data_IF_108658756558
#
_entry.id   IF_108658756558
#
_cell.length_a   1.000
_cell.length_b   1.000
_cell.length_c   1.000
_cell.angle_alpha   90.00
_cell.angle_beta   90.00
_cell.angle_gamma   90.00
#
_symmetry.space_group_name_H-M   'P 1'
#
loop_
_entity.id
_entity.type
_entity.pdbx_description
1 polymer ?
#
# COMPACT_ATOMS: atom_id res chain seq x y z
N UNK A 1 40.74 -39.18 -14.41
CA UNK A 1 40.84 -40.95 -14.66
C UNK A 1 39.63 -41.23 -13.51
N UNK A 2 38.52 -41.79 -13.85
CA UNK A 2 37.71 -42.68 -13.09
C UNK A 2 37.27 -42.53 -11.72
N UNK A 3 36.13 -42.29 -11.56
CA UNK A 3 34.84 -42.79 -11.53
C UNK A 3 34.80 -44.41 -10.10
N UNK A 4 33.68 -43.96 -9.77
CA UNK A 4 32.46 -44.45 -9.37
C UNK A 4 32.65 -45.61 -7.47
N UNK A 5 31.22 -44.80 -6.69
CA UNK A 5 30.78 -45.68 -5.95
C UNK A 5 30.82 -46.19 -5.01
N UNK A 6 30.36 -46.77 -3.50
CA UNK A 6 29.63 -47.31 -3.33
C UNK A 6 29.25 -47.40 -1.56
N UNK A 7 28.29 -48.09 -0.83
CA UNK A 7 28.21 -48.35 0.14
C UNK A 7 27.22 -47.39 1.39
N UNK A 8 26.06 -47.71 1.75
CA UNK A 8 25.31 -49.02 2.02
C UNK A 8 25.21 -49.13 3.24
N UNK A 9 24.60 -49.36 4.44
CA UNK A 9 24.17 -49.98 5.73
C UNK A 9 23.65 -49.37 6.61
N UNK A 10 22.46 -48.89 6.73
CA UNK A 10 21.61 -50.08 7.65
C UNK A 10 21.33 -50.05 8.89
N UNK A 11 20.44 -49.71 9.70
CA UNK A 11 19.65 -49.82 11.18
C UNK A 11 20.28 -49.12 12.69
N UNK A 12 19.18 -48.58 13.34
CA UNK A 12 18.98 -48.95 14.28
C UNK A 12 17.90 -48.63 15.30
N UNK A 13 17.11 -49.98 16.00
CA UNK A 13 15.90 -49.71 16.35
C UNK A 13 16.36 -48.50 17.57
N UNK A 14 15.25 -48.07 17.96
CA UNK A 14 14.96 -47.31 19.87
C UNK A 14 13.69 -46.52 19.88
N UNK A 15 13.29 -47.56 20.72
CA UNK A 15 11.62 -47.36 21.36
C UNK A 15 12.33 -47.02 22.54
N UNK A 16 11.88 -45.60 22.61
CA UNK A 16 11.69 -44.84 24.13
C UNK A 16 10.24 -44.26 24.37
N UNK A 17 9.47 -45.71 25.04
CA UNK A 17 8.26 -45.07 25.69
C UNK A 17 8.48 -43.61 26.28
N UNK A 18 6.89 -43.08 26.09
CA UNK A 18 7.22 -42.01 27.23
C UNK A 18 5.34 -41.97 27.95
N UNK A 19 5.88 -42.54 29.20
CA UNK A 19 4.54 -42.03 29.62
C UNK A 19 3.69 -40.99 29.78
N UNK A 20 2.68 -40.76 29.42
CA UNK A 20 1.75 -39.62 29.36
C UNK A 20 1.03 -39.99 30.81
N UNK A 21 1.16 -39.05 31.49
CA UNK A 21 0.42 -38.79 32.73
C UNK A 21 -0.84 -38.22 32.29
N UNK A 22 -2.45 -39.00 33.13
CA UNK A 22 -2.98 -38.88 32.46
C UNK A 22 -3.38 -37.52 33.55
N UNK A 23 -4.00 -36.20 32.95
CA UNK A 23 -4.45 -35.42 33.85
C UNK A 23 -6.29 -35.60 33.65
N UNK A 24 -6.95 -34.96 34.61
CA UNK A 24 -8.59 -35.43 34.80
C UNK A 24 -8.98 -34.60 33.96
N UNK A 25 -9.37 -34.66 32.88
CA UNK A 25 -10.59 -33.27 32.27
C UNK A 25 -11.40 -32.55 33.77
N UNK A 26 -10.92 -31.78 33.68
CA UNK A 26 -11.98 -30.62 33.99
C UNK A 26 -13.51 -30.57 32.96
N UNK A 27 -14.20 -30.81 33.71
CA UNK A 27 -15.78 -30.47 33.48
C UNK A 27 -15.32 -28.77 33.32
N UNK A 28 -15.93 -28.45 31.83
CA UNK A 28 -16.53 -26.73 32.43
C UNK A 28 -17.67 -26.75 32.95
N UNK A 29 -17.35 -26.29 34.55
CA UNK A 29 -18.41 -25.89 35.23
C UNK A 29 -19.43 -24.59 34.53
N UNK A 30 -21.10 -25.40 34.62
CA UNK A 30 -22.34 -24.83 34.10
C UNK A 30 -22.51 -23.43 34.92
N UNK A 31 -21.80 -22.65 33.58
CA UNK A 31 -22.36 -20.96 33.54
C UNK A 31 -24.23 -21.20 33.22
N UNK A 32 -24.82 -21.23 34.49
CA UNK A 32 -26.39 -20.94 34.19
C UNK A 32 -26.37 -19.32 34.18
N UNK A 33 -26.62 -19.53 32.81
CA UNK A 33 -27.65 -18.40 32.74
C UNK A 33 -28.84 -18.34 33.25
N UNK A 34 -29.51 -17.75 33.98
CA UNK A 34 -30.71 -17.51 34.24
C UNK A 34 -31.17 -17.02 33.26
N UNK A 35 -32.44 -17.88 32.35
CA UNK A 35 -32.96 -17.56 31.58
C UNK A 35 -33.97 -16.60 32.34
N UNK A 36 -34.51 -15.32 32.61
CA UNK A 36 -35.06 -14.59 32.83
C UNK A 36 -36.37 -15.25 31.63
N UNK A 37 -37.32 -15.72 31.81
CA UNK A 37 -38.97 -16.17 30.87
C UNK A 37 -39.21 -14.57 30.97
N UNK A 38 -39.08 -13.52 29.89
CA UNK A 38 -39.70 -12.59 29.69
C UNK A 38 -41.36 -13.04 29.04
N UNK A 39 -42.30 -12.60 29.81
CA UNK A 39 -43.74 -12.81 29.26
C UNK A 39 -43.66 -12.58 28.13
N UNK A 40 -44.67 -12.97 27.17
CA UNK A 40 -44.77 -12.47 25.99
C UNK A 40 -45.64 -10.76 25.84
N UNK A 41 -46.36 -10.24 27.03
CA UNK A 41 -46.97 -9.19 26.86
C UNK A 41 -45.99 -8.10 27.22
N UNK A 42 -44.67 -8.78 28.14
CA UNK A 42 -43.27 -7.94 28.25
C UNK A 42 -42.36 -7.72 27.26
N UNK A 43 -42.00 -8.57 26.86
CA UNK A 43 -41.43 -8.58 25.06
C UNK A 43 -42.29 -7.65 24.30
N UNK A 44 -43.57 -7.87 23.94
CA UNK A 44 -44.28 -7.13 23.53
C UNK A 44 -44.24 -4.96 23.87
N UNK A 45 -44.00 -5.31 25.47
CA UNK A 45 -44.11 -3.73 25.68
C UNK A 45 -42.73 -3.39 25.29
N UNK A 46 -41.96 -4.20 26.07
CA UNK A 46 -40.44 -3.61 25.16
C UNK A 46 -40.71 -3.18 23.83
N UNK A 47 -40.51 -4.09 23.16
CA UNK A 47 -40.32 -3.59 21.91
C UNK A 47 -41.40 -2.42 21.25
N UNK A 48 -42.47 -2.40 22.10
CA UNK A 48 -43.19 -1.06 21.58
C UNK A 48 -42.53 0.37 21.97
N UNK A 49 -42.03 0.18 23.35
CA UNK A 49 -40.77 1.00 23.63
C UNK A 49 -39.70 1.46 22.75
N UNK A 50 -38.98 0.23 22.06
CA UNK A 50 -37.76 0.60 21.61
C UNK A 50 -38.45 1.02 20.12
N UNK A 51 -39.59 0.45 19.61
CA UNK A 51 -39.92 1.46 18.36
C UNK A 51 -40.51 3.01 19.14
N UNK A 52 -41.02 3.71 19.81
CA UNK A 52 -41.10 4.94 20.43
C UNK A 52 -39.78 5.77 20.58
N UNK A 53 -38.71 4.95 20.56
CA UNK A 53 -37.04 5.60 20.94
C UNK A 53 -36.54 5.85 19.52
N UNK A 54 -37.00 4.28 18.58
CA UNK A 54 -36.53 4.70 17.57
C UNK A 54 -36.98 5.71 16.61
N UNK A 55 -38.17 5.71 16.84
CA UNK A 55 -39.01 7.07 15.97
C UNK A 55 -39.00 8.72 16.67
N UNK A 56 -38.47 8.60 18.18
CA UNK A 56 -37.45 9.19 18.08
C UNK A 56 -36.35 9.86 17.99
N UNK A 57 -35.72 9.00 17.89
CA UNK A 57 -34.23 9.34 17.09
C UNK A 57 -34.01 9.48 15.55
N UNK A 58 -34.75 8.69 15.11
CA UNK A 58 -35.57 9.37 13.31
C UNK A 58 -35.80 10.92 13.50
N UNK A 59 -36.83 11.08 14.11
CA UNK A 59 -37.59 13.02 14.00
C UNK A 59 -35.99 13.69 15.11
N UNK A 60 -35.15 13.43 16.05
CA UNK A 60 -33.83 13.58 15.34
C UNK A 60 -32.78 14.03 14.76
N UNK A 61 -32.79 13.05 14.37
CA UNK A 61 -31.71 13.25 13.18
C UNK A 61 -32.68 13.90 12.15
N UNK A 62 -33.68 13.81 11.32
CA UNK A 62 -34.54 14.78 10.42
C UNK A 62 -34.37 16.50 11.29
N UNK A 63 -34.35 16.90 12.76
CA UNK A 63 -34.05 18.49 12.92
C UNK A 63 -32.77 18.53 12.46
N UNK A 64 -31.65 17.58 12.60
CA UNK A 64 -30.45 17.77 12.75
C UNK A 64 -29.78 17.88 11.32
N UNK A 65 -30.44 17.28 10.37
CA UNK A 65 -30.09 17.17 9.25
C UNK A 65 -31.40 18.66 8.67
N UNK A 66 -31.99 18.65 8.64
CA UNK A 66 -32.72 20.18 8.52
C UNK A 66 -31.86 21.58 8.92
N UNK A 67 -31.29 21.19 10.13
CA UNK A 67 -30.38 22.44 10.74
C UNK A 67 -28.72 22.43 9.67
N UNK A 68 -28.61 20.97 9.59
CA UNK A 68 -27.16 21.06 9.05
C UNK A 68 -27.34 21.83 7.53
N UNK A 69 -28.68 21.86 6.74
CA UNK A 69 -28.63 22.77 5.19
C UNK A 69 -28.02 21.62 4.23
N UNK A 70 -28.23 22.63 2.83
CA UNK A 70 -27.47 21.96 1.66
C UNK A 70 -26.54 21.96 1.98
N UNK A 71 -25.40 22.24 2.61
CA UNK A 71 -24.27 22.58 2.62
C UNK A 71 -23.78 21.42 3.06
N UNK A 72 -24.10 20.45 2.77
CA UNK A 72 -22.43 18.75 2.83
C UNK A 72 -21.38 19.42 2.51
N UNK A 73 -20.44 20.28 3.05
CA UNK A 73 -19.49 20.50 2.28
C UNK A 73 -19.22 19.25 2.93
N UNK A 74 -18.61 18.41 1.41
CA UNK A 74 -17.54 17.26 1.23
C UNK A 74 -16.57 18.40 1.36
N UNK A 75 -15.58 17.86 2.41
CA UNK A 75 -14.00 18.26 2.37
C UNK A 75 -13.52 17.76 1.03
N UNK A 76 -13.72 17.34 0.50
CA UNK A 76 -13.72 16.93 -1.09
C UNK A 76 -13.15 18.34 -1.84
N UNK A 77 -13.76 19.70 -1.56
CA UNK A 77 -13.48 20.36 -2.24
C UNK A 77 -12.09 21.33 -2.27
N UNK A 78 -11.52 20.73 -1.00
CA UNK A 78 -10.85 20.70 -0.91
C UNK A 78 -8.98 20.67 -1.76
N UNK A 79 -9.24 19.18 -2.53
CA UNK A 79 -8.39 18.54 -2.89
C UNK A 79 -8.27 18.34 -4.33
N UNK A 80 -9.61 19.11 -5.29
CA UNK A 80 -9.71 19.17 -6.67
C UNK A 80 -8.99 20.95 -7.07
N UNK A 81 -7.72 21.02 -8.01
CA UNK A 81 -6.98 22.32 -8.09
C UNK A 81 -8.31 22.34 -9.71
N UNK A 82 -8.52 23.36 -9.84
CA UNK A 82 -9.13 23.49 -11.37
C UNK A 82 -8.11 23.45 -12.14
N UNK A 83 -8.72 22.91 -12.97
CA UNK A 83 -7.57 22.43 -14.44
C UNK A 83 -7.81 23.75 -15.76
N UNK A 84 -6.54 24.28 -15.09
CA UNK A 84 -6.12 25.37 -16.77
C UNK A 84 -5.47 24.06 -17.64
N UNK A 85 -6.47 24.08 -19.01
CA UNK A 85 -5.62 23.13 -19.99
C UNK A 85 -5.58 24.52 -20.64
N UNK A 86 -3.87 24.85 -20.45
CA UNK A 86 -3.01 25.27 -21.40
C UNK A 86 -2.16 24.47 -21.71
N UNK A 87 -1.35 23.72 -22.87
CA UNK A 87 -0.40 23.08 -23.19
C UNK A 87 0.90 24.23 -22.68
N UNK A 88 1.24 24.43 -21.54
CA UNK A 88 2.27 24.53 -21.22
C UNK A 88 3.66 23.97 -21.37
N UNK A 89 4.65 24.38 -22.17
CA UNK A 89 6.44 24.08 -21.72
C UNK A 89 6.64 23.66 -20.10
N UNK A 90 6.26 22.73 -19.84
CA UNK A 90 6.55 22.16 -18.20
C UNK A 90 7.83 22.49 -18.51
N UNK A 91 8.34 23.18 -17.82
CA UNK A 91 9.99 22.89 -17.43
C UNK A 91 9.94 22.40 -16.11
N UNK A 92 10.74 21.14 -16.78
CA UNK A 92 11.07 19.77 -15.58
C UNK A 92 10.22 18.75 -15.60
N UNK A 93 10.38 18.02 -15.01
CA UNK A 93 9.48 16.77 -14.71
C UNK A 93 8.40 16.79 -14.63
N UNK A 94 7.09 15.75 -15.34
CA UNK A 94 5.76 15.95 -15.30
C UNK A 94 5.10 14.81 -15.68
N UNK A 95 4.00 14.63 -15.05
CA UNK A 95 3.39 12.97 -15.17
C UNK A 95 2.49 12.89 -16.09
N UNK A 96 2.38 14.00 -17.14
CA UNK A 96 0.94 14.07 -18.04
C UNK A 96 1.48 13.19 -18.85
N UNK A 97 0.67 12.27 -19.50
CA UNK A 97 0.64 11.11 -20.10
C UNK A 97 1.81 10.06 -19.69
N UNK A 98 2.10 10.27 -18.42
CA UNK A 98 2.51 9.18 -18.10
C UNK A 98 2.11 7.56 -17.43
N UNK A 99 2.04 6.74 -17.31
CA UNK A 99 1.84 5.32 -16.64
C UNK A 99 2.50 5.09 -15.47
N UNK A 100 1.76 4.41 -14.50
CA UNK A 100 2.48 5.13 -12.92
C UNK A 100 2.16 3.63 -12.04
N UNK A 101 2.94 3.00 -12.00
CA UNK A 101 2.66 2.02 -11.36
C UNK A 101 2.82 2.28 -9.72
N UNK A 102 1.64 1.75 -8.52
CA UNK A 102 1.74 2.05 -7.28
C UNK A 102 1.77 0.17 -6.82
N UNK A 103 2.95 -0.40 -6.23
CA UNK A 103 3.16 -1.56 -5.52
C UNK A 103 3.01 -1.68 -4.16
N UNK A 104 1.59 -2.39 -3.88
CA UNK A 104 0.85 -2.38 -2.90
C UNK A 104 0.09 -1.58 -2.65
N UNK A 105 -0.39 -1.51 -3.75
CA UNK A 105 -1.94 -0.34 -3.69
C UNK A 105 -3.07 -0.77 -2.27
N UNK A 106 -3.30 -1.67 -2.13
CA UNK A 106 -4.35 -2.18 -1.28
C UNK A 106 -3.65 -2.20 0.17
N UNK A 107 -2.50 -1.60 0.52
CA UNK A 107 -1.86 -1.27 1.84
C UNK A 107 -2.64 -0.05 2.27
N UNK A 108 -2.06 0.32 3.40
CA UNK A 108 -2.45 1.68 4.31
C UNK A 108 -2.28 2.69 3.77
N UNK A 109 -1.25 2.80 3.22
CA UNK A 109 -0.09 3.99 2.70
C UNK A 109 -0.56 3.86 0.69
N UNK A 110 -0.55 3.02 0.18
CA UNK A 110 -0.62 2.59 -1.32
C UNK A 110 -1.67 2.63 -1.57
N UNK A 111 -3.06 2.96 -0.76
CA UNK A 111 -4.36 2.97 -1.39
C UNK A 111 -4.25 4.80 -1.04
N UNK A 112 -4.05 5.50 -0.36
CA UNK A 112 -4.10 6.35 -0.25
C UNK A 112 -2.91 7.69 -1.29
N UNK A 113 -1.89 6.48 -1.54
CA UNK A 113 -1.03 7.11 -2.87
C UNK A 113 -2.12 7.44 -4.53
N UNK A 114 -2.57 6.13 -4.52
CA UNK A 114 -3.22 5.85 -5.52
C UNK A 114 -4.60 6.90 -5.68
N UNK A 115 -5.10 7.35 -4.43
CA UNK A 115 -6.28 8.11 -4.63
C UNK A 115 -5.52 9.65 -4.53
N UNK A 116 -4.74 10.07 -4.17
CA UNK A 116 -3.77 11.29 -3.97
C UNK A 116 -3.84 11.67 -5.61
N UNK A 117 -2.61 10.58 -6.23
CA UNK A 117 -2.90 10.62 -7.65
C UNK A 117 -3.86 10.74 -8.40
N UNK A 118 -5.36 10.17 -8.63
CA UNK A 118 -6.17 9.83 -8.93
C UNK A 118 -6.99 11.57 -8.88
N UNK A 119 -6.67 12.14 -7.65
CA UNK A 119 -7.24 13.23 -7.63
C UNK A 119 -6.69 14.74 -7.70
N UNK A 120 -4.79 14.39 -7.63
CA UNK A 120 -4.78 15.83 -8.07
C UNK A 120 -4.04 15.89 -8.98
N UNK A 121 -3.30 14.66 -9.66
CA UNK A 121 -2.76 14.31 -11.17
C UNK A 121 -3.82 14.18 -12.26
N UNK A 122 -4.84 14.91 -12.37
CA UNK A 122 -5.59 14.49 -13.47
C UNK A 122 -4.90 14.49 -15.29
N UNK A 123 -4.25 14.90 -14.95
CA UNK A 123 -3.27 14.99 -16.44
C UNK A 123 -1.98 13.20 -16.68
N UNK A 124 -2.61 12.49 -15.89
CA UNK A 124 -1.48 11.20 -16.00
C UNK A 124 -2.59 10.25 -16.76
N UNK A 125 -1.94 9.56 -17.39
CA UNK A 125 -2.54 8.61 -18.56
C UNK A 125 -3.25 7.41 -17.66
N UNK A 126 -2.38 6.66 -16.79
CA UNK A 126 -2.62 5.04 -16.34
C UNK A 126 -2.55 5.24 -14.95
N UNK A 127 -3.21 5.15 -13.92
CA UNK A 127 -2.08 4.75 -12.44
C UNK A 127 -3.04 2.91 -12.35
N UNK A 128 -1.86 2.44 -12.14
CA UNK A 128 -1.81 0.57 -12.21
C UNK A 128 -1.76 0.84 -10.87
N UNK A 129 -3.00 0.03 -10.28
CA UNK A 129 -2.90 -0.04 -9.13
C UNK A 129 -2.43 -2.06 -8.89
N UNK A 130 -1.24 -2.41 -8.54
CA UNK A 130 -0.44 -3.87 -7.98
C UNK A 130 -1.07 -4.40 -6.86
N UNK A 131 -2.14 -5.17 -6.86
CA UNK A 131 -2.26 -5.42 -5.55
C UNK A 131 -2.35 -7.14 -5.19
N UNK A 132 -2.08 -7.62 -4.34
CA UNK A 132 -1.66 -8.98 -3.84
C UNK A 132 -3.15 -9.63 -3.18
N UNK A 133 -3.72 -10.67 -3.82
CA UNK A 133 -4.35 -11.59 -3.11
C UNK A 133 -4.20 -12.02 -2.46
N UNK A 134 -4.97 -11.49 -0.92
CA UNK A 134 -5.18 -11.90 0.53
C UNK A 134 -6.28 -13.10 0.35
N UNK A 135 -6.49 -14.67 0.52
CA UNK A 135 -7.88 -15.56 0.18
C UNK A 135 -8.79 -15.13 1.78
N UNK A 136 -9.85 -15.42 2.12
CA UNK A 136 -10.70 -16.38 1.27
C UNK A 136 -11.73 -15.76 0.27
N UNK A 137 -12.15 -16.64 -0.39
CA UNK A 137 -13.28 -16.40 -1.70
C UNK A 137 -14.34 -15.49 -1.68
N UNK A 138 -14.58 -14.48 -0.80
CA UNK A 138 -15.37 -13.64 -0.68
C UNK A 138 -15.46 -12.40 -0.65
N UNK A 139 -14.16 -12.03 -0.29
CA UNK A 139 -13.53 -10.68 -0.27
C UNK A 139 -12.30 -10.26 -0.71
N UNK A 140 -12.18 -9.93 -2.28
CA UNK A 140 -11.15 -9.82 -3.04
C UNK A 140 -10.57 -8.94 -2.29
N UNK A 141 -9.38 -9.02 -2.41
CA UNK A 141 -8.32 -7.90 -1.58
C UNK A 141 -8.01 -6.48 -1.53
N UNK A 142 -8.74 -6.21 -1.95
CA UNK A 142 -8.77 -4.58 -2.48
C UNK A 142 -10.01 -3.83 -1.80
N UNK A 143 -10.82 -4.00 -0.96
CA UNK A 143 -11.47 -3.45 -0.43
C UNK A 143 -11.31 -1.96 0.28
N UNK A 144 -10.31 -2.22 0.63
CA UNK A 144 -9.61 -0.95 1.21
C UNK A 144 -9.17 0.09 -0.12
N UNK A 145 -8.44 -0.40 -1.15
CA UNK A 145 -8.22 0.45 -2.41
C UNK A 145 -9.58 0.97 -2.98
N UNK A 146 -10.74 0.25 -3.09
CA UNK A 146 -12.06 0.53 -3.72
C UNK A 146 -12.60 1.61 -2.42
N UNK A 147 -12.72 1.47 -1.32
CA UNK A 147 -12.80 2.81 -0.60
C UNK A 147 -12.33 3.85 -0.55
N UNK A 148 -10.68 3.82 -0.40
CA UNK A 148 -9.88 5.00 -0.39
C UNK A 148 -9.95 5.75 -1.84
N UNK A 149 -10.25 5.21 -2.71
CA UNK A 149 -10.37 5.45 -4.36
C UNK A 149 -11.78 6.36 -4.26
N UNK A 150 -12.84 5.55 -3.57
CA UNK A 150 -13.84 6.43 -3.74
C UNK A 150 -14.77 5.56 -4.80
N UNK A 151 -14.65 4.34 -5.16
CA UNK A 151 -15.35 3.29 -6.02
C UNK A 151 -16.48 3.05 -5.33
N UNK A 152 -16.81 2.91 -4.14
CA UNK A 152 -17.98 2.51 -3.19
C UNK A 152 -18.88 4.17 -3.08
N UNK A 153 -18.09 5.04 -3.47
CA UNK A 153 -19.41 6.43 -2.92
C UNK A 153 -20.34 6.20 -4.14
N UNK A 154 -20.77 5.26 -4.84
CA UNK A 154 -21.61 5.27 -5.98
C UNK A 154 -22.96 6.11 -4.97
N UNK A 155 -24.02 6.61 -6.04
CA UNK A 155 -25.56 6.17 -5.60
C UNK A 155 -25.93 5.07 -5.62
N UNK A 156 -26.51 5.01 -4.37
CA UNK A 156 -26.79 3.30 -4.34
C UNK A 156 -28.05 3.42 -3.08
N UNK A 157 -28.75 2.31 -3.99
CA UNK A 157 -30.01 1.82 -3.09
C UNK A 157 -29.78 0.13 -1.82
N UNK A 158 -29.84 0.72 -0.78
CA UNK A 158 -29.20 -0.67 -0.44
C UNK A 158 -30.67 -0.76 0.47
N UNK A 159 -30.99 -2.25 0.01
CA UNK A 159 -31.97 -3.00 0.27
C UNK A 159 -32.24 -3.13 2.12
N UNK A 160 -33.76 -2.73 2.34
CA UNK A 160 -33.99 -3.27 4.04
C UNK A 160 -33.29 -4.63 3.97
N UNK A 161 -32.55 -4.59 5.54
CA UNK A 161 -32.14 -5.94 5.98
C UNK A 161 -32.97 -7.42 6.04
N UNK A 162 -34.33 -6.93 5.92
CA UNK A 162 -35.56 -7.81 5.99
C UNK A 162 -36.43 -8.38 5.22
N UNK A 163 -35.85 -7.89 3.46
CA UNK A 163 -36.44 -7.18 2.26
C UNK A 163 -36.03 -9.07 1.60
N UNK A 164 -36.55 -9.54 0.44
CA UNK A 164 -35.61 -10.61 -0.12
C UNK A 164 -34.72 -9.51 -1.24
N UNK A 165 -34.63 -8.53 -1.35
CA UNK A 165 -33.40 -7.90 -1.78
C UNK A 165 -32.05 -7.16 -0.93
N UNK A 166 -31.27 -8.05 -0.55
CA UNK A 166 -30.55 -7.93 -0.03
C UNK A 166 -29.09 -7.70 -0.59
N UNK A 167 -29.09 -7.48 -1.87
CA UNK A 167 -28.43 -6.75 -2.67
C UNK A 167 -28.21 -5.50 -2.63
N UNK A 168 -26.77 -4.90 -2.10
CA UNK A 168 -26.88 -3.13 -2.69
C UNK A 168 -26.06 -3.06 -3.64
N UNK A 169 -26.65 -2.39 -4.47
CA UNK A 169 -26.75 -1.63 -6.18
C UNK A 169 -25.72 -0.37 -5.88
N UNK A 170 -24.88 0.18 -6.21
CA UNK A 170 -24.26 1.49 -6.61
C UNK A 170 -24.10 1.39 -8.15
N UNK A 171 -24.24 2.91 -8.27
CA UNK A 171 -24.20 3.36 -9.49
C UNK A 171 -23.57 4.77 -9.36
N UNK A 172 -22.30 4.67 -11.03
CA UNK A 172 -21.34 5.54 -10.65
C UNK A 172 -22.71 6.48 -11.21
N UNK A 173 -22.42 7.96 -10.34
CA UNK A 173 -23.26 10.01 -10.18
C UNK A 173 -21.81 10.52 -10.99
N UNK A 174 -22.65 11.47 -11.04
CA UNK A 174 -21.10 12.26 -11.87
C UNK A 174 -19.96 13.39 -11.16
N UNK A 175 -20.57 12.87 -9.67
CA UNK A 175 -19.72 13.35 -8.73
C UNK A 175 -18.44 12.56 -8.59
N UNK A 176 -18.24 11.34 -8.95
CA UNK A 176 -17.62 10.88 -8.82
C UNK A 176 -16.14 10.78 -10.53
N UNK A 177 -17.35 11.44 -11.43
CA UNK A 177 -15.98 12.59 -12.79
C UNK A 177 -15.14 13.01 -12.03
N UNK A 178 -14.85 13.31 -11.19
CA UNK A 178 -13.70 14.08 -10.54
C UNK A 178 -12.82 12.97 -9.71
N UNK A 179 -13.31 11.83 -9.47
CA UNK A 179 -12.29 10.85 -8.81
C UNK A 179 -11.31 10.33 -10.36
N UNK A 180 -11.66 10.50 -11.35
CA UNK A 180 -10.86 9.65 -12.30
C UNK A 180 -10.39 8.40 -12.85
N UNK A 181 -11.48 7.72 -12.35
CA UNK A 181 -11.51 6.14 -11.72
C UNK A 181 -11.59 5.63 -13.59
N UNK A 182 -11.56 5.77 -14.08
CA UNK A 182 -11.66 5.88 -15.61
C UNK A 182 -9.86 5.33 -16.07
N UNK A 183 -9.25 6.20 -15.02
CA UNK A 183 -7.46 5.75 -15.33
C UNK A 183 -6.97 5.38 -14.23
N UNK A 184 -8.18 4.58 -13.74
CA UNK A 184 -7.31 3.27 -12.78
C UNK A 184 -7.62 1.96 -13.07
N UNK A 185 -6.60 1.67 -12.97
CA UNK A 185 -6.43 0.08 -13.89
C UNK A 185 -5.89 -1.10 -12.53
N UNK A 186 -6.53 -1.53 -11.80
CA UNK A 186 -6.30 -2.67 -10.91
C UNK A 186 -5.75 -4.04 -10.92
N UNK A 187 -4.46 -4.49 -10.96
CA UNK A 187 -4.06 -5.32 -11.50
C UNK A 187 -3.73 -6.17 -10.31
N UNK A 188 -3.87 -7.74 -10.69
CA UNK A 188 -3.38 -8.80 -9.41
C UNK A 188 -1.72 -9.15 -9.58
N UNK A 189 -1.05 -8.99 -8.58
CA UNK A 189 0.50 -9.18 -9.08
C UNK A 189 1.16 -9.85 -7.71
N UNK A 190 1.99 -11.09 -8.36
CA UNK A 190 2.42 -12.10 -7.37
C UNK A 190 4.18 -11.18 -7.63
N UNK A 191 4.54 -10.69 -7.02
CA UNK A 191 5.72 -10.11 -6.91
C UNK A 191 6.57 -10.89 -6.52
N UNK A 192 6.49 -12.02 -6.16
CA UNK A 192 7.88 -12.78 -6.15
C UNK A 192 8.17 -13.79 -7.62
N UNK A 193 6.91 -13.57 -8.76
CA UNK A 193 6.85 -13.88 -9.79
C UNK A 193 7.85 -12.52 -11.02
N UNK A 194 8.83 -13.00 -12.13
CA UNK A 194 9.46 -12.20 -11.98
C UNK A 194 8.52 -11.80 -13.63
N UNK A 195 8.02 -12.81 -13.65
CA UNK A 195 7.32 -12.96 -15.39
C UNK A 195 6.09 -11.87 -15.26
N UNK A 196 5.22 -12.20 -13.67
CA UNK A 196 4.28 -11.18 -14.03
C UNK A 196 4.16 -9.84 -13.52
N UNK A 197 5.41 -9.20 -12.43
CA UNK A 197 6.42 -8.23 -12.90
C UNK A 197 7.16 -7.52 -13.88
N UNK A 198 7.13 -8.28 -14.83
CA UNK A 198 7.64 -7.79 -15.87
C UNK A 198 6.44 -7.50 -16.83
N UNK A 199 5.36 -8.62 -17.07
CA UNK A 199 3.69 -7.73 -17.30
C UNK A 199 3.44 -6.53 -17.01
N UNK A 200 3.41 -6.71 -15.78
CA UNK A 200 2.58 -5.40 -15.43
C UNK A 200 3.05 -4.05 -15.49
N UNK A 201 4.81 -4.32 -15.54
CA UNK A 201 5.97 -3.05 -15.86
C UNK A 201 5.46 -2.95 -17.15
N UNK A 202 4.32 -3.41 -18.09
CA UNK A 202 5.05 -2.99 -19.54
C UNK A 202 4.33 -1.74 -19.95
N UNK A 203 5.09 -0.98 -20.40
CA UNK A 203 5.02 0.66 -20.74
C UNK A 203 4.84 1.39 -19.85
N UNK A 204 5.13 1.14 -18.27
CA UNK A 204 4.56 1.53 -17.09
C UNK A 204 6.22 2.95 -17.28
N UNK A 205 6.32 3.85 -16.96
CA UNK A 205 7.09 5.06 -16.75
C UNK A 205 7.75 5.04 -15.35
N UNK A 206 7.24 5.26 -14.22
CA UNK A 206 7.37 5.09 -12.86
C UNK A 206 6.98 4.18 -12.00
N UNK A 207 7.22 4.09 -10.49
CA UNK A 207 6.90 3.24 -9.98
C UNK A 207 6.94 3.79 -8.50
N UNK A 208 5.88 3.61 -7.75
CA UNK A 208 5.93 3.96 -6.28
C UNK A 208 5.81 2.48 -5.81
N UNK A 209 6.59 2.48 -4.72
CA UNK A 209 7.14 1.38 -3.89
C UNK A 209 6.37 1.01 -2.33
N UNK A 210 5.16 0.78 -2.33
CA UNK A 210 5.00 1.09 -0.53
C UNK A 210 4.58 -0.80 -0.49
N UNK A 211 5.22 -1.67 -1.34
CA UNK A 211 5.16 -2.93 -0.61
C UNK A 211 5.71 -3.26 0.31
N UNK A 212 5.23 -4.49 1.71
CA UNK A 212 6.09 -4.79 2.61
C UNK A 212 5.42 -6.37 2.89
N UNK A 213 6.43 -7.22 3.06
CA UNK A 213 5.39 -8.35 3.60
C UNK A 213 4.87 -8.51 4.80
N UNK A 214 4.35 -7.82 5.49
CA UNK A 214 4.05 -7.64 6.63
C UNK A 214 2.83 -7.14 7.19
N UNK A 215 1.93 -7.66 8.04
CA UNK A 215 0.76 -6.89 8.35
C UNK A 215 0.87 -7.07 9.86
N UNK A 216 0.81 -5.05 9.96
CA UNK A 216 1.26 -4.74 11.47
C UNK A 216 2.65 -5.51 11.58
N UNK A 217 2.87 -5.94 12.76
CA UNK A 217 4.20 -6.06 13.29
C UNK A 217 4.23 -8.06 13.06
N UNK A 218 3.24 -8.33 11.95
CA UNK A 218 4.07 -9.97 11.80
C UNK A 218 4.21 -9.87 10.15
N UNK A 219 5.22 -10.75 9.94
CA UNK A 219 5.69 -11.17 8.60
C UNK A 219 4.38 -12.12 8.78
N UNK A 220 3.73 -11.71 6.92
CA UNK A 220 2.44 -12.76 6.43
C UNK A 220 3.38 -13.74 6.73
N UNK A 221 4.04 -14.75 6.50
CA UNK A 221 4.39 -15.89 6.39
C UNK A 221 4.37 -16.61 7.86
N UNK A 222 4.24 -15.80 8.79
CA UNK A 222 3.54 -15.97 10.21
C UNK A 222 2.31 -16.35 10.17
N UNK A 223 1.90 -15.25 9.95
CA UNK A 223 0.36 -15.04 9.66
C UNK A 223 -0.57 -16.27 9.35
N UNK A 224 -0.11 -16.65 8.16
CA UNK A 224 -0.76 -17.39 6.89
C UNK A 224 -0.13 -18.81 7.48
N UNK A 225 0.61 -19.63 8.66
CA UNK A 225 0.94 -20.58 8.39
C UNK A 225 1.77 -21.72 7.60
N UNK A 226 2.58 -20.96 6.59
CA UNK A 226 2.46 -21.51 5.39
C UNK A 226 4.16 -22.40 5.88
N UNK A 227 4.39 -23.38 6.48
CA UNK A 227 5.72 -24.17 6.21
C UNK A 227 6.63 -23.51 5.36
N UNK A 228 6.36 -23.71 4.05
CA UNK A 228 7.54 -23.88 2.99
C UNK A 228 7.88 -22.56 2.85
N UNK A 229 7.25 -21.14 3.16
CA UNK A 229 8.05 -20.09 3.37
C UNK A 229 9.15 -19.96 4.38
N UNK A 230 8.11 -20.83 5.33
CA UNK A 230 9.57 -20.82 6.92
C UNK A 230 10.76 -21.84 6.73
N UNK A 231 10.52 -22.75 5.70
CA UNK A 231 12.03 -23.47 5.45
C UNK A 231 12.95 -22.38 4.55
N UNK A 232 11.98 -21.93 3.30
CA UNK A 232 13.00 -21.25 2.36
C UNK A 232 13.69 -19.96 3.11
N UNK A 233 12.50 -18.90 4.00
CA UNK A 233 13.22 -18.07 4.64
C UNK A 233 14.73 -18.59 5.41
N UNK A 234 14.64 -19.84 6.44
CA UNK A 234 15.59 -20.23 6.76
C UNK A 234 16.97 -20.74 5.86
N UNK A 235 16.59 -21.02 4.41
CA UNK A 235 17.95 -21.60 3.96
C UNK A 235 18.19 -20.86 3.16
N UNK A 236 17.54 -19.61 2.75
CA UNK A 236 17.90 -17.72 2.17
C UNK A 236 17.87 -16.60 2.67
N UNK A 237 17.77 -16.13 3.83
CA UNK A 237 17.06 -15.18 4.46
C UNK A 237 16.57 -13.71 3.55
N UNK A 238 17.42 -14.01 2.20
CA UNK A 238 17.58 -12.84 1.37
C UNK A 238 16.36 -13.42 0.26
N UNK A 239 16.08 -14.56 0.19
CA UNK A 239 15.06 -15.01 -0.92
C UNK A 239 13.66 -15.06 -0.77
N UNK A 240 12.32 -15.13 -1.14
CA UNK A 240 11.41 -15.20 -0.83
C UNK A 240 10.79 -13.98 -0.16
N UNK A 241 11.35 -12.89 -0.13
CA UNK A 241 10.73 -11.54 0.74
C UNK A 241 10.29 -10.55 -0.59
N UNK A 242 9.65 -9.83 -0.24
CA UNK A 242 8.98 -8.69 -0.93
C UNK A 242 10.16 -7.70 -1.07
N UNK A 243 10.57 -7.34 0.14
CA UNK A 243 11.47 -6.13 0.34
C UNK A 243 12.53 -6.19 -0.60
N UNK A 244 13.32 -7.78 -1.17
CA UNK A 244 14.36 -8.13 -1.22
C UNK A 244 14.24 -8.44 -3.13
N UNK A 245 13.46 -9.94 -2.77
CA UNK A 245 13.37 -10.45 -4.27
C UNK A 245 12.33 -9.98 -5.35
N UNK A 246 10.69 -9.53 -4.39
CA UNK A 246 10.06 -8.19 -5.07
C UNK A 246 10.83 -7.31 -5.64
N UNK A 247 11.35 -6.56 -5.01
CA UNK A 247 12.23 -5.21 -5.38
C UNK A 247 12.89 -5.64 -6.36
N UNK A 248 13.89 -6.52 -6.13
CA UNK A 248 14.48 -6.82 -7.29
C UNK A 248 13.64 -7.39 -8.67
N UNK A 249 12.83 -7.90 -8.86
CA UNK A 249 11.94 -8.21 -9.99
C UNK A 249 11.66 -7.26 -10.23
N UNK A 250 10.91 -6.35 -9.87
CA UNK A 250 10.32 -4.78 -10.35
C UNK A 250 11.26 -4.24 -10.75
N UNK A 251 12.39 -3.92 -10.04
CA UNK A 251 13.62 -2.97 -10.91
C UNK A 251 14.22 -3.65 -11.87
N UNK A 252 14.37 -4.49 -11.99
CA UNK A 252 14.65 -5.45 -13.46
C UNK A 252 14.33 -5.18 -14.39
N UNK A 253 12.70 -5.41 -13.97
CA UNK A 253 11.77 -5.21 -14.89
C UNK A 253 11.60 -4.38 -15.30
N UNK A 254 11.48 -2.90 -14.20
CA UNK A 254 11.72 -0.99 -14.79
C UNK A 254 12.85 -1.29 -16.05
N UNK A 255 13.83 -1.49 -15.48
CA UNK A 255 14.84 -1.15 -16.52
C UNK A 255 14.64 -1.71 -17.48
N UNK A 256 14.15 -2.96 -17.66
CA UNK A 256 14.44 -3.68 -19.15
C UNK A 256 12.98 -3.17 -20.14
N UNK A 257 12.23 -2.45 -19.67
CA UNK A 257 11.44 -1.56 -20.44
C UNK A 257 12.17 -0.50 -20.33
N UNK A 258 12.17 0.30 -19.71
CA UNK A 258 13.19 1.39 -20.37
C UNK A 258 13.94 1.36 -21.25
N UNK A 259 14.93 0.37 -21.48
CA UNK A 259 15.78 -0.03 -22.05
C UNK A 259 15.29 -0.55 -23.39
N UNK A 260 14.69 -1.01 -23.44
CA UNK A 260 13.54 -1.74 -24.98
C UNK A 260 12.86 -0.46 -25.64
N UNK A 261 12.14 0.39 -24.80
CA UNK A 261 11.12 1.59 -24.90
C UNK A 261 12.35 2.28 -26.25
N UNK A 262 13.49 2.69 -25.24
CA UNK A 262 14.91 3.27 -25.70
C UNK A 262 15.54 2.70 -27.37
N UNK A 263 15.09 1.54 -26.82
CA UNK A 263 15.78 0.65 -28.31
C UNK A 263 14.93 0.50 -29.55
N UNK A 264 13.92 0.88 -29.39
CA UNK A 264 12.57 0.74 -30.53
C UNK A 264 12.21 2.37 -31.04
N UNK A 265 12.71 3.28 -29.85
CA UNK A 265 12.71 4.74 -30.24
C UNK A 265 14.19 4.87 -31.26
N UNK A 266 15.22 3.95 -30.91
CA UNK A 266 16.58 4.07 -31.92
C UNK A 266 16.20 3.94 -32.84
N UNK A 267 15.33 2.40 -33.37
CA UNK A 267 15.02 2.23 -34.74
C UNK A 267 13.78 2.50 -35.34
N UNK A 268 13.56 3.57 -34.46
CA UNK A 268 12.04 3.89 -35.50
C UNK A 268 12.30 5.73 -35.80
N UNK A 269 13.54 6.02 -35.26
CA UNK A 269 13.68 7.82 -35.64
C UNK A 269 14.80 7.29 -36.73
N UNK A 270 13.88 8.32 -37.68
CA UNK A 270 13.93 8.39 -39.12
C UNK A 270 14.83 9.95 -39.57
N UNK A 271 14.52 10.77 -38.16
CA UNK A 271 15.32 12.09 -38.37
C UNK A 271 16.56 12.10 -37.85
N UNK A 272 17.70 12.23 -38.68
CA UNK A 272 19.14 12.60 -37.78
C UNK A 272 18.92 13.58 -36.46
N UNK A 273 18.15 14.55 -36.15
CA UNK A 273 18.10 15.62 -35.41
C UNK A 273 17.43 14.53 -34.13
N UNK A 274 16.97 13.92 -34.12
CA UNK A 274 16.39 13.13 -32.85
C UNK A 274 17.63 12.23 -32.69
N UNK A 275 18.19 11.52 -33.27
CA UNK A 275 19.42 10.78 -32.62
C UNK A 275 20.56 11.74 -32.14
N UNK A 276 20.40 12.83 -32.34
CA UNK A 276 21.83 13.53 -31.41
C UNK A 276 21.31 13.86 -30.32
N UNK A 277 19.77 14.00 -29.83
CA UNK A 277 19.44 14.17 -28.63
C UNK A 277 19.02 12.75 -27.89
N UNK A 278 19.03 12.00 -28.14
CA UNK A 278 19.28 10.70 -27.48
C UNK A 278 20.48 10.43 -26.36
N UNK A 279 20.03 10.56 -25.09
CA UNK A 279 21.20 10.80 -24.05
C UNK A 279 21.51 9.06 -23.86
N UNK A 280 22.55 9.12 -23.05
CA UNK A 280 22.49 7.51 -22.94
C UNK A 280 21.60 7.53 -21.69
N UNK A 281 20.69 8.37 -20.98
CA UNK A 281 20.08 8.16 -19.88
C UNK A 281 18.87 7.29 -20.41
N UNK A 282 18.41 6.52 -19.17
CA UNK A 282 17.59 5.63 -19.48
C UNK A 282 16.00 6.77 -19.31
N UNK A 283 16.36 7.83 -19.08
CA UNK A 283 14.67 9.00 -18.99
C UNK A 283 14.87 9.53 -19.91
N UNK A 284 14.21 10.35 -20.48
CA UNK A 284 13.56 11.44 -21.25
C UNK A 284 13.91 12.79 -20.52
N UNK A 285 14.10 13.97 -20.69
CA UNK A 285 14.31 15.20 -20.53
C UNK A 285 13.17 15.61 -18.86
N UNK A 286 11.72 15.31 -19.64
CA UNK A 286 10.65 15.63 -18.69
C UNK A 286 10.61 14.24 -17.57
N UNK A 287 11.08 13.16 -17.90
CA UNK A 287 10.25 12.22 -17.37
C UNK A 287 10.51 12.22 -15.84
N UNK A 288 9.22 11.42 -14.94
CA UNK A 288 9.44 11.33 -13.55
C UNK A 288 10.42 10.43 -13.20
N UNK A 289 10.99 10.47 -11.83
CA UNK A 289 11.44 9.43 -10.83
C UNK A 289 11.36 8.26 -11.40
N UNK A 290 12.15 7.50 -11.93
CA UNK A 290 11.44 5.92 -12.30
C UNK A 290 11.17 5.09 -11.51
N UNK A 291 11.73 5.39 -9.88
CA UNK A 291 11.28 4.58 -8.94
C UNK A 291 11.40 5.62 -7.42
N UNK A 292 9.96 5.72 -7.06
CA UNK A 292 10.35 5.75 -5.08
C UNK A 292 9.97 4.74 -4.32
N UNK A 293 10.88 4.89 -3.68
CA UNK A 293 11.00 3.76 -2.54
C UNK A 293 10.37 3.83 -1.47
N UNK A 294 9.43 4.08 -0.26
CA UNK A 294 8.81 4.24 0.32
C UNK A 294 9.51 3.12 1.57
N UNK A 295 10.08 3.52 2.60
CA UNK A 295 11.05 3.28 3.67
C UNK A 295 10.48 3.70 4.93
N UNK A 296 10.55 3.29 6.04
CA UNK A 296 10.73 3.54 7.66
C UNK A 296 11.62 4.19 8.10
N UNK A 297 12.22 5.24 8.61
CA UNK A 297 13.30 6.02 8.77
C UNK A 297 13.99 4.87 10.68
N UNK A 298 15.10 4.68 10.24
CA UNK A 298 15.70 3.86 11.11
C UNK A 298 15.23 4.22 12.65
N UNK A 299 14.94 5.52 12.90
CA UNK A 299 14.27 5.58 14.22
C UNK A 299 13.07 5.20 14.07
N UNK A 300 11.90 4.94 13.57
CA UNK A 300 10.61 4.78 13.45
C UNK A 300 10.13 3.80 14.51
N UNK A 301 10.52 2.72 14.15
CA UNK A 301 10.15 0.94 13.92
C UNK A 301 10.93 0.68 15.47
N UNK A 302 11.74 1.67 15.93
CA UNK A 302 12.55 1.22 17.34
C UNK A 302 13.28 -0.81 17.01
N UNK A 303 13.58 -1.08 17.59
CA UNK A 303 14.39 -2.54 17.56
C UNK A 303 13.81 -3.52 17.05
N UNK A 304 12.77 -3.66 16.15
CA UNK A 304 11.55 -4.57 15.75
C UNK A 304 12.54 -5.48 15.12
N UNK A 305 12.94 -6.91 15.72
CA UNK A 305 13.20 -8.34 16.07
C UNK A 305 12.56 -9.28 15.09
N UNK A 306 12.73 -9.56 13.90
CA UNK A 306 11.73 -10.60 13.54
C UNK A 306 12.31 -11.86 13.62
N UNK A 307 11.66 -12.82 13.64
CA UNK A 307 12.90 -14.02 13.72
C UNK A 307 13.43 -14.46 12.61
N UNK A 308 13.66 -13.36 11.09
CA UNK A 308 14.15 -13.24 10.37
C UNK A 308 15.04 -12.18 10.00
N UNK A 309 15.56 -12.06 11.20
CA UNK A 309 16.60 -10.28 11.68
C UNK A 309 15.82 -8.69 11.74
N UNK A 310 16.15 -7.90 11.56
CA UNK A 310 16.03 -7.06 12.18
C UNK A 310 15.00 -6.23 10.98
N UNK A 311 14.18 -5.54 11.09
CA UNK A 311 12.93 -4.88 10.12
C UNK A 311 13.88 -4.08 9.48
N UNK A 312 14.56 -2.98 10.24
CA UNK A 312 15.34 -1.88 9.64
C UNK A 312 16.43 -2.40 8.70
N UNK A 313 17.33 -3.31 9.15
CA UNK A 313 18.10 -3.51 8.33
C UNK A 313 17.20 -4.48 6.98
N UNK A 314 16.35 -4.96 7.08
CA UNK A 314 15.67 -5.54 5.34
C UNK A 314 15.28 -4.11 4.71
N UNK A 315 15.21 -3.34 5.37
CA UNK A 315 14.53 -1.88 3.96
C UNK A 315 15.80 -1.19 3.97
N UNK A 316 16.79 -1.54 4.97
CA UNK A 316 18.39 -0.60 4.16
C UNK A 316 18.68 -1.25 3.13
N UNK A 317 18.76 -3.11 3.42
CA UNK A 317 19.17 -3.35 1.79
C UNK A 317 18.00 -3.51 1.19
N UNK A 318 17.00 -2.66 0.98
CA UNK A 318 16.14 -2.92 0.04
C UNK A 318 16.84 -1.22 -1.02
N UNK A 319 16.87 -0.57 -0.35
CA UNK A 319 18.01 1.16 0.03
C UNK A 319 19.04 0.95 -0.69
N UNK A 320 20.24 -0.46 -0.52
CA UNK A 320 21.37 -0.32 -0.75
C UNK A 320 21.31 -1.02 -2.47
N UNK A 321 20.25 -1.93 -2.40
CA UNK A 321 19.95 -2.70 -3.62
C UNK A 321 19.64 -2.00 -5.16
N UNK A 322 18.36 -0.87 -4.50
CA UNK A 322 18.44 0.56 -5.41
C UNK A 322 19.78 1.58 -5.75
N UNK A 323 20.47 1.77 -4.99
CA UNK A 323 21.51 2.39 -5.32
C UNK A 323 22.64 1.64 -5.71
N UNK A 324 23.13 1.00 -5.40
CA UNK A 324 23.70 -0.05 -5.75
C UNK A 324 24.07 -1.20 -6.55
N UNK A 325 23.17 -1.53 -7.13
CA UNK A 325 22.65 -3.26 -8.41
C UNK A 325 21.93 -2.11 -9.94
N UNK A 326 21.00 -0.54 -9.40
CA UNK A 326 20.54 -0.10 -10.42
C UNK A 326 20.58 1.14 -10.45
N UNK A 327 22.05 1.55 -10.88
CA UNK A 327 22.30 3.46 -11.18
C UNK A 327 21.89 3.94 -12.05
N UNK A 328 21.37 2.94 -13.27
CA UNK A 328 21.15 3.48 -14.02
C UNK A 328 19.65 3.83 -14.04
N UNK A 329 18.51 3.64 -13.26
CA UNK A 329 17.67 4.34 -12.68
C UNK A 329 17.40 5.49 -11.62
N UNK A 330 16.96 6.43 -12.33
CA UNK A 330 16.26 7.67 -11.44
C UNK A 330 15.68 7.22 -10.05
N UNK A 331 16.09 7.46 -9.13
CA UNK A 331 15.17 6.98 -7.73
C UNK A 331 14.98 7.80 -6.59
N UNK A 332 13.79 7.83 -5.32
CA UNK A 332 14.22 8.68 -4.69
C UNK A 332 13.72 7.38 -3.17
N UNK A 333 14.52 7.64 -2.25
CA UNK A 333 13.90 7.20 -1.27
C UNK A 333 13.09 7.93 -0.07
N UNK A 334 11.74 7.81 0.52
CA UNK A 334 11.94 8.28 1.35
C UNK A 334 11.29 7.34 2.47
N UNK A 335 12.27 8.19 3.50
CA UNK A 335 12.54 7.50 5.04
C UNK A 335 11.15 8.37 6.04
N UNK A 336 10.08 7.64 5.93
CA UNK A 336 9.13 8.05 6.66
C UNK A 336 9.28 7.98 8.34
N UNK A 337 8.98 9.05 9.02
CA UNK A 337 8.77 8.77 10.71
C UNK A 337 7.75 7.83 10.90
N UNK A 338 7.29 7.69 12.16
CA UNK A 338 5.73 6.43 13.04
C UNK A 338 5.14 7.64 12.55
N UNK A 339 4.11 6.59 11.48
CA UNK A 339 2.66 7.19 10.91
C UNK A 339 1.68 6.67 11.95
N UNK A 340 1.20 8.04 12.05
CA UNK A 340 -0.18 8.21 13.37
C UNK A 340 -1.54 8.84 12.68
N UNK A 341 -1.96 8.87 12.11
CA UNK A 341 -3.56 9.53 11.96
C UNK A 341 -4.12 9.76 12.75
N UNK A 342 -3.63 9.50 13.95
CA UNK A 342 -4.67 9.65 15.48
C UNK A 342 -4.28 11.26 15.73
N UNK A 343 -3.17 10.92 16.00
CA UNK A 343 -2.67 11.92 16.59
C UNK A 343 -1.82 13.27 15.47
N UNK A 344 -1.93 13.22 14.56
CA UNK A 344 -1.71 14.08 13.21
C UNK A 344 -2.72 14.00 12.64
N UNK A 345 -3.36 15.97 12.26
CA UNK A 345 -3.21 16.21 11.71
C UNK A 345 -3.33 16.28 10.17
N UNK A 346 -4.27 15.95 9.19
CA UNK A 346 -4.04 15.99 7.83
C UNK A 346 -3.26 16.90 7.03
N UNK A 347 -2.76 17.15 6.07
CA UNK A 347 -2.36 18.63 5.29
C UNK A 347 -1.35 19.60 6.46
N UNK A 348 -0.50 19.16 7.13
CA UNK A 348 0.29 19.88 7.66
C UNK A 348 1.85 19.89 6.87
N UNK A 349 2.68 20.54 6.91
CA UNK A 349 3.71 20.99 6.07
C UNK A 349 4.43 19.79 6.19
N UNK A 350 4.62 19.43 5.25
CA UNK A 350 5.98 18.20 5.14
C UNK A 350 7.58 19.14 5.12
N UNK A 351 8.08 18.12 6.25
CA UNK A 351 9.62 18.67 6.11
C UNK A 351 10.67 16.61 5.97
N UNK A 352 11.57 17.93 4.53
CA UNK A 352 12.78 16.75 4.19
C UNK A 352 14.15 16.87 4.59
N UNK A 353 14.49 15.96 5.22
CA UNK A 353 15.86 16.22 5.99
C UNK A 353 16.79 15.08 5.53
N UNK A 354 18.11 15.80 5.07
CA UNK A 354 19.18 14.95 4.15
C UNK A 354 20.49 14.69 5.28
N UNK A 355 20.08 15.34 6.49
CA UNK A 355 21.31 15.36 7.46
C UNK A 355 21.23 13.52 7.95
N UNK A 356 22.78 13.23 8.56
CA UNK A 356 22.53 11.80 9.49
C UNK A 356 22.96 12.67 10.76
N UNK A 357 22.17 12.93 11.81
CA UNK A 357 22.18 13.39 13.08
C UNK A 357 22.98 12.25 13.81
N UNK A 358 22.99 13.52 14.95
CA UNK A 358 23.99 13.32 16.26
C UNK A 358 23.01 12.24 17.23
N UNK A 359 23.65 11.62 18.45
CA UNK A 359 23.02 10.55 19.11
C UNK A 359 21.86 11.88 20.44
N UNK A 360 22.28 12.77 20.58
CA UNK A 360 21.36 13.63 20.89
C UNK A 360 20.24 14.22 20.19
N UNK A 361 20.24 14.50 19.23
CA UNK A 361 19.07 14.10 18.02
C UNK A 361 18.12 13.14 18.07
N UNK A 362 18.51 11.98 18.02
CA UNK A 362 18.11 10.51 17.95
C UNK A 362 16.60 10.40 18.64
N UNK A 363 17.05 11.38 19.66
CA UNK A 363 15.54 11.16 20.97
C UNK A 363 14.39 12.43 20.37
N UNK A 364 15.06 13.23 19.36
CA UNK A 364 13.63 14.00 18.99
C UNK A 364 13.18 13.29 17.38
N UNK A 365 14.25 12.60 16.92
CA UNK A 365 13.94 11.59 15.61
C UNK A 365 12.59 10.50 16.61
N UNK A 366 12.84 10.18 17.27
CA UNK A 366 11.98 9.21 17.81
C UNK A 366 10.62 9.97 18.22
N UNK A 367 10.19 10.81 18.06
CA UNK A 367 9.42 11.70 18.07
C UNK A 367 8.82 12.10 16.83
N UNK A 368 9.49 11.93 15.77
CA UNK A 368 8.92 12.62 14.30
C UNK A 368 7.38 11.70 13.94
N UNK A 369 6.55 12.17 13.53
CA UNK A 369 5.68 11.85 13.14
C UNK A 369 5.39 12.01 11.68
N UNK A 370 3.54 11.51 10.87
CA UNK A 370 3.36 12.00 9.43
C UNK A 370 1.91 11.40 9.59
N UNK A 371 1.40 12.03 9.35
CA UNK A 371 -0.14 11.31 8.76
C UNK A 371 -0.06 10.56 7.33
N UNK A 372 -0.38 9.65 7.21
CA UNK A 372 -0.22 8.59 5.97
C UNK A 372 -0.98 9.57 4.63
N UNK A 373 -1.99 10.40 4.86
CA UNK A 373 -2.34 11.17 3.60
C UNK A 373 -1.37 12.26 3.21
N UNK A 374 -0.53 12.73 4.20
CA UNK A 374 0.84 13.99 3.84
C UNK A 374 1.81 12.41 3.21
N UNK A 375 2.06 11.49 3.93
CA UNK A 375 3.11 10.88 3.21
C UNK A 375 2.74 10.37 2.00
N UNK A 376 1.58 10.11 1.68
CA UNK A 376 0.98 9.89 0.19
C UNK A 376 1.53 10.64 -0.89
N UNK A 377 1.05 12.24 -0.21
CA UNK A 377 1.54 13.64 -1.06
C UNK A 377 2.87 13.61 -1.31
N UNK A 378 3.54 12.97 0.08
CA UNK A 378 5.30 13.39 -0.32
C UNK A 378 5.53 12.22 -1.27
N UNK A 379 5.14 10.86 -1.22
CA UNK A 379 5.25 10.16 -1.97
C UNK A 379 5.31 10.59 -4.15
N UNK A 380 4.35 10.83 -3.56
CA UNK A 380 3.73 11.37 -5.30
C UNK A 380 4.85 12.51 -5.53
N UNK A 381 4.31 13.76 -4.84
CA UNK A 381 5.43 14.63 -5.46
C UNK A 381 7.04 14.27 -5.32
N UNK A 382 7.57 13.69 -4.77
CA UNK A 382 8.97 13.07 -5.09
C UNK A 382 8.89 12.45 -6.62
N UNK A 383 7.40 12.28 -7.02
CA UNK A 383 8.03 12.11 -8.76
C UNK A 383 8.51 13.16 -10.11
N UNK A 384 8.15 14.26 -9.03
CA UNK A 384 8.43 15.15 -10.04
C UNK A 384 9.49 16.44 -9.30
N UNK A 385 10.35 16.46 -8.00
CA UNK A 385 10.97 16.80 -7.27
C UNK A 385 12.40 16.75 -7.50
N UNK A 386 13.22 17.32 -8.20
CA UNK A 386 14.41 17.39 -8.60
C UNK A 386 15.44 17.27 -7.65
N UNK A 387 14.99 18.04 -6.86
CA UNK A 387 15.68 18.07 -5.27
C UNK A 387 16.14 16.59 -4.62
N UNK A 388 15.36 16.28 -4.95
CA UNK A 388 15.04 14.55 -3.86
C UNK A 388 15.97 13.37 -4.86
N UNK A 389 15.77 13.88 -6.58
CA UNK A 389 16.70 12.31 -6.82
C UNK A 389 17.81 11.92 -6.72
N UNK A 390 17.84 10.46 -6.91
CA UNK A 390 18.93 9.66 -6.01
C UNK A 390 19.36 9.99 -4.98
N UNK A 391 18.51 10.60 -3.88
CA UNK A 391 18.69 10.88 -2.47
C UNK A 391 17.95 10.09 -1.49
N UNK A 392 18.30 9.55 -0.17
CA UNK A 392 17.20 9.02 0.62
C UNK A 392 17.70 10.24 1.67
N UNK A 393 16.00 10.59 2.40
CA UNK A 393 15.51 11.31 2.64
C UNK A 393 14.86 11.00 3.30
N UNK A 394 14.68 11.90 5.25
CA UNK A 394 13.79 11.49 6.39
C UNK A 394 12.97 12.50 5.93
N UNK A 395 11.54 12.07 6.08
CA UNK A 395 9.85 12.60 6.06
C UNK A 395 9.42 12.46 7.36
N UNK A 396 8.82 13.67 7.20
CA UNK A 396 7.60 13.79 8.28
C UNK A 396 6.81 14.78 8.60
N UNK A 397 6.08 15.58 9.20
CA UNK A 397 5.28 16.86 9.40
C UNK A 397 5.54 17.50 10.38
N UNK A 398 5.22 18.53 10.92
CA UNK A 398 5.39 19.65 11.41
C UNK A 398 4.51 18.98 13.05
N UNK A 399 4.92 18.53 14.14
CA UNK A 399 3.49 18.87 15.22
C UNK A 399 3.61 19.87 15.79
N UNK A 400 2.03 20.32 15.90
CA UNK A 400 1.80 21.51 16.52
C UNK A 400 2.09 21.63 18.01
N UNK A 401 3.18 22.25 18.85
CA UNK A 401 3.54 22.44 19.77
C UNK A 401 2.91 22.30 20.96
#
# INVERSE_FOLDING_TARGET
MKFFFAGVISCFIGCTAFNIIHSPIRSPSSCRTRLYSMSEDDAAKEAEKMKKKADELREQIRVMEEQIGPARSNNNDLYIPKSDEEDEVVEGRSLKKKRILVVGANGRLGSMVTRYLLRSHPEVEEVLAAVHYVGEATSRGYGRLSYEVGAEDGVGNIGAAWSEEREATFTFSDEMKAYNLDKLRVVEVELLDPEQCRTVLDGVDSVIWCATDFEGNRPRAIAALNVAFLFRAVASPTKGRVEIEGLQNVLGALKQNKQDRQRVNRMTATDPVDISQSSSSLDGENDPVSFVLVSAAPEALGNFETPFGEFNGLKRQGESMLREDFPSLTHTVLQFGKFDDNFVEESLDINFDFEVHSEDEKVELMKRRINRRDAARAAVDALTNDELVDKTIQVWTASRG
#
